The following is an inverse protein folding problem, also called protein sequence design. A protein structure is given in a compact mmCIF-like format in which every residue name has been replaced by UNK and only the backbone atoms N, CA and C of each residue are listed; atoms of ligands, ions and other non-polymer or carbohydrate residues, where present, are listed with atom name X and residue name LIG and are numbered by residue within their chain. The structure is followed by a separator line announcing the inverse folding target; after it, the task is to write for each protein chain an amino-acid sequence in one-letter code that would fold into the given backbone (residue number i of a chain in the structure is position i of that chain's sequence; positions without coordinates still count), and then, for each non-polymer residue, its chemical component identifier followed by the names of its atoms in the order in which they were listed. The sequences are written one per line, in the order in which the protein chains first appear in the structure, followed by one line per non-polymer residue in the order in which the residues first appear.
data_IF_468329731905
#
_entry.id   IF_468329731905
#
_cell.length_a   1.000
_cell.length_b   1.000
_cell.length_c   1.000
_cell.angle_alpha   90.00
_cell.angle_beta   90.00
_cell.angle_gamma   90.00
#
_symmetry.space_group_name_H-M   'P 1'
#
loop_
_entity.id
_entity.type
_entity.pdbx_description
1 polymer ?
#
# COMPACT_ATOMS: atom_id res chain seq x y z
N UNK A 1 6.46 10.59 14.37
CA UNK A 1 6.48 9.73 13.36
C UNK A 1 5.94 8.34 14.09
N UNK A 2 5.17 7.56 13.09
CA UNK A 2 4.75 6.40 12.90
C UNK A 2 4.91 5.28 11.89
N UNK A 3 5.63 4.30 12.32
CA UNK A 3 6.00 3.50 10.85
C UNK A 3 4.94 2.73 11.25
N UNK A 4 4.20 1.80 10.40
CA UNK A 4 2.83 0.52 10.57
C UNK A 4 3.37 -0.24 9.56
N UNK A 5 3.22 -1.41 9.85
CA UNK A 5 3.78 -2.72 9.27
C UNK A 5 2.49 -3.59 8.80
N UNK A 6 1.93 -4.22 7.62
CA UNK A 6 0.79 -4.97 7.60
C UNK A 6 1.25 -6.13 6.88
N UNK A 7 0.69 -7.45 7.54
CA UNK A 7 0.70 -8.69 6.87
C UNK A 7 -0.25 -9.63 6.34
N UNK A 8 -1.24 -8.91 5.07
CA UNK A 8 -2.29 -9.59 4.75
C UNK A 8 -1.68 -11.03 4.45
N UNK A 9 -2.41 -11.87 5.25
CA UNK A 9 -2.65 -13.40 5.08
C UNK A 9 -3.15 -14.22 4.26
N UNK A 10 -3.13 -14.66 2.95
CA UNK A 10 -3.71 -15.16 2.02
C UNK A 10 -4.11 -16.71 2.76
N UNK A 11 -2.87 -17.29 3.09
CA UNK A 11 -3.27 -18.55 4.11
C UNK A 11 -4.36 -19.16 4.81
N UNK A 12 -4.82 -17.51 5.67
CA UNK A 12 -5.85 -17.86 7.00
C UNK A 12 -6.87 -16.83 6.59
N UNK A 13 -7.67 -17.88 6.21
CA UNK A 13 -8.86 -17.32 5.92
C UNK A 13 -10.32 -16.96 6.85
N UNK A 14 -10.96 -15.81 7.04
CA UNK A 14 -11.96 -15.72 7.84
C UNK A 14 -13.96 -15.66 7.38
N UNK A 15 -14.02 -16.67 8.14
CA UNK A 15 -15.94 -16.57 7.95
C UNK A 15 -16.52 -15.86 8.72
N UNK A 16 -17.28 -14.70 8.97
CA UNK A 16 -18.65 -14.98 10.02
C UNK A 16 -19.63 -15.59 10.08
N UNK A 17 -19.67 -16.20 10.97
CA UNK A 17 -20.55 -17.29 11.70
C UNK A 17 -21.56 -16.69 12.67
N UNK A 18 -22.77 -17.48 12.76
CA UNK A 18 -23.96 -16.81 13.36
C UNK A 18 -23.33 -17.58 14.67
N UNK A 19 -23.91 -17.02 15.72
CA UNK A 19 -23.51 -17.66 17.70
C UNK A 19 -24.20 -18.57 17.64
N UNK A 20 -24.75 -19.30 17.24
CA UNK A 20 -25.71 -20.51 16.97
C UNK A 20 -24.87 -21.52 16.21
N UNK A 21 -24.23 -21.36 14.63
CA UNK A 21 -23.28 -22.02 14.47
C UNK A 21 -22.26 -22.12 15.19
N UNK A 22 -22.04 -21.06 15.75
CA UNK A 22 -20.46 -21.17 16.32
C UNK A 22 -20.59 -22.29 17.78
N UNK A 23 -21.86 -22.37 18.52
CA UNK A 23 -22.14 -22.96 19.71
C UNK A 23 -22.08 -24.28 19.44
N UNK A 24 -22.29 -24.91 17.71
CA UNK A 24 -22.76 -25.81 17.01
C UNK A 24 -21.16 -26.97 16.83
N UNK A 25 -20.40 -25.86 15.97
CA UNK A 25 -18.67 -25.90 15.73
C UNK A 25 -18.29 -26.61 17.38
N UNK A 26 -18.23 -25.92 18.12
CA UNK A 26 -17.87 -25.95 19.32
C UNK A 26 -18.17 -27.43 20.46
N UNK A 27 -19.26 -27.91 20.32
CA UNK A 27 -19.44 -29.30 20.33
C UNK A 27 -19.42 -30.22 19.51
N UNK A 28 -19.55 -29.73 18.21
CA UNK A 28 -18.64 -31.08 17.76
C UNK A 28 -18.00 -31.44 17.77
N UNK A 29 -16.51 -30.32 18.03
CA UNK A 29 -15.41 -30.01 18.48
C UNK A 29 -14.97 -31.06 19.44
N UNK A 30 -15.60 -30.51 20.68
CA UNK A 30 -15.89 -31.24 22.30
C UNK A 30 -16.33 -32.35 21.83
N UNK A 31 -16.83 -33.00 21.24
CA UNK A 31 -17.58 -34.63 20.92
C UNK A 31 -16.17 -35.19 20.09
N UNK A 32 -15.40 -34.39 19.45
CA UNK A 32 -14.16 -35.01 18.65
C UNK A 32 -14.78 -35.97 17.26
N UNK A 33 -16.00 -35.20 17.06
CA UNK A 33 -16.86 -35.02 15.60
C UNK A 33 -16.13 -34.26 14.80
N UNK A 34 -14.85 -34.79 14.34
CA UNK A 34 -14.45 -33.82 13.44
C UNK A 34 -14.96 -34.06 11.52
N UNK A 35 -16.03 -34.86 11.61
CA UNK A 35 -16.20 -35.53 9.73
C UNK A 35 -17.49 -34.13 10.19
N UNK A 36 -18.52 -34.34 10.82
CA UNK A 36 -19.69 -33.51 10.63
C UNK A 36 -19.24 -31.93 11.09
N UNK A 37 -18.27 -31.43 11.85
CA UNK A 37 -17.69 -30.30 12.41
C UNK A 37 -16.80 -29.78 10.41
N UNK A 38 -16.21 -30.59 10.10
CA UNK A 38 -15.81 -30.02 8.44
C UNK A 38 -16.86 -30.31 7.96
N UNK A 39 -17.60 -30.82 7.63
CA UNK A 39 -18.91 -31.21 6.65
C UNK A 39 -19.79 -29.07 6.63
N UNK A 40 -20.13 -29.23 8.44
CA UNK A 40 -20.88 -28.29 8.88
C UNK A 40 -19.85 -26.62 8.37
N UNK A 41 -18.52 -27.03 8.59
CA UNK A 41 -18.27 -25.75 8.14
C UNK A 41 -18.23 -25.32 6.66
N UNK A 42 -17.92 -26.65 6.24
CA UNK A 42 -17.89 -26.48 4.21
C UNK A 42 -19.19 -25.96 3.93
N UNK A 43 -20.34 -26.26 4.81
CA UNK A 43 -21.51 -25.77 4.03
C UNK A 43 -21.88 -24.28 4.58
N UNK A 44 -21.29 -23.88 5.46
CA UNK A 44 -21.10 -22.42 6.20
C UNK A 44 -20.44 -21.46 4.93
N UNK A 45 -18.87 -22.25 4.81
CA UNK A 45 -18.32 -21.11 4.07
C UNK A 45 -18.58 -21.52 2.31
N UNK A 46 -19.77 -22.23 2.27
CA UNK A 46 -20.22 -22.03 -0.02
C UNK A 46 -21.16 -20.80 0.15
N UNK A 47 -21.41 -19.99 1.14
CA UNK A 47 -22.35 -18.59 0.56
C UNK A 47 -21.73 -18.04 1.74
N UNK A 48 -20.23 -17.54 1.26
CA UNK A 48 -19.20 -16.66 2.51
C UNK A 48 -20.10 -15.27 2.90
N UNK A 49 -20.24 -15.33 4.42
CA UNK A 49 -20.90 -14.00 4.88
C UNK A 49 -19.18 -13.07 5.24
N UNK A 50 -18.54 -11.85 4.19
CA UNK A 50 -17.53 -11.12 4.96
C UNK A 50 -17.94 -10.27 6.02
N UNK A 51 -16.81 -9.99 6.77
CA UNK A 51 -16.72 -8.75 7.73
C UNK A 51 -16.19 -7.32 7.33
N UNK A 52 -16.60 -6.22 7.89
CA UNK A 52 -16.10 -5.26 7.19
C UNK A 52 -14.92 -5.12 7.64
N UNK A 53 -13.32 -4.62 7.27
CA UNK A 53 -12.25 -4.02 7.41
C UNK A 53 -12.30 -3.32 8.47
N UNK A 54 -13.68 -2.69 8.91
CA UNK A 54 -13.58 -1.97 10.44
C UNK A 54 -13.20 -2.97 11.63
N UNK A 55 -14.01 -4.40 11.41
CA UNK A 55 -14.37 -5.13 12.53
C UNK A 55 -12.67 -5.84 13.18
N UNK A 56 -12.03 -5.25 14.45
CA UNK A 56 -10.74 -6.07 14.96
C UNK A 56 -11.25 -7.52 15.01
N UNK A 57 -10.69 -8.40 15.04
CA UNK A 57 -10.73 -9.99 15.04
C UNK A 57 -9.87 -10.17 16.79
N UNK A 58 -8.92 -9.75 16.82
CA UNK A 58 -7.84 -9.76 17.92
C UNK A 58 -7.13 -8.52 18.06
N UNK A 59 -6.90 -8.40 19.37
CA UNK A 59 -5.57 -7.12 19.80
C UNK A 59 -4.89 -7.65 20.37
N UNK A 60 -3.44 -6.85 20.78
CA UNK A 60 -2.54 -7.00 21.84
C UNK A 60 -1.69 -5.54 21.91
N UNK A 61 -0.99 -5.49 22.67
CA UNK A 61 -0.12 -4.27 23.22
C UNK A 61 0.55 -3.69 21.48
N UNK A 62 0.73 -3.07 20.60
CA UNK A 62 1.11 -2.79 19.57
C UNK A 62 0.73 -3.19 18.19
N UNK A 63 -0.39 -4.57 18.16
CA UNK A 63 -0.93 -4.98 17.04
C UNK A 63 -2.41 -5.38 16.85
N UNK A 64 -2.61 -5.19 15.97
CA UNK A 64 -4.31 -6.13 15.55
C UNK A 64 -4.48 -6.90 14.66
N UNK A 65 -5.78 -7.49 14.72
CA UNK A 65 -5.52 -8.10 13.11
C UNK A 65 -7.52 -8.45 12.75
N UNK A 66 -7.91 -7.27 11.83
CA UNK A 66 -8.47 -7.14 10.53
C UNK A 66 -9.16 -8.06 9.54
N UNK A 67 -10.49 -8.54 9.10
CA UNK A 67 -10.40 -8.74 7.89
C UNK A 67 -10.11 -7.95 6.68
N UNK A 68 -9.43 -8.45 5.56
CA UNK A 68 -9.35 -7.97 4.56
C UNK A 68 -10.00 -8.69 2.95
N UNK A 69 -11.46 -8.78 2.96
CA UNK A 69 -12.27 -9.34 2.23
C UNK A 69 -12.13 -10.60 3.10
N UNK A 70 -11.35 -11.93 2.75
CA UNK A 70 -12.00 -12.94 2.88
C UNK A 70 -10.64 -13.67 3.84
N UNK A 71 -9.67 -12.80 3.80
CA UNK A 71 -8.08 -13.31 4.29
C UNK A 71 -8.38 -11.85 5.95
N UNK A 72 -7.33 -12.89 6.80
CA UNK A 72 -6.69 -11.92 7.68
C UNK A 72 -5.65 -11.05 7.43
N UNK A 73 -5.69 -10.04 7.95
CA UNK A 73 -4.51 -9.25 7.82
C UNK A 73 -3.85 -8.53 9.28
N UNK A 74 -2.91 -8.35 9.50
CA UNK A 74 -2.06 -8.51 11.15
C UNK A 74 -1.73 -6.55 11.00
N UNK A 75 -1.76 -6.08 11.50
CA UNK A 75 -1.41 -4.87 11.76
C UNK A 75 -0.75 -4.39 13.33
N UNK A 76 0.60 -3.97 12.50
CA UNK A 76 1.75 -3.41 13.43
C UNK A 76 1.65 -1.60 13.55
N UNK A 77 0.60 -1.07 14.84
CA UNK A 77 0.96 0.21 14.58
C UNK A 77 1.54 1.04 15.73
N UNK A 78 1.87 2.50 14.99
CA UNK A 78 2.24 3.46 16.24
C UNK A 78 3.59 2.84 16.91
N UNK A 79 4.59 2.60 15.63
CA UNK A 79 6.01 2.24 15.96
C UNK A 79 6.85 3.49 15.94
N UNK A 80 7.10 4.27 16.55
CA UNK A 80 8.02 5.61 16.49
C UNK A 80 9.17 5.55 15.67
N UNK A 81 9.67 6.64 14.69
CA UNK A 81 10.71 6.08 14.21
C UNK A 81 12.03 6.63 15.16
N UNK A 82 11.81 7.87 16.45
CA UNK A 82 12.96 7.96 16.88
C UNK A 82 13.03 7.00 18.47
N UNK A 83 14.16 7.38 18.94
CA UNK A 83 14.07 6.96 20.59
C UNK A 83 14.10 4.91 20.63
N UNK A 84 13.23 4.58 21.21
CA UNK A 84 12.97 3.35 21.91
C UNK A 84 12.17 2.41 20.68
N UNK A 85 11.93 3.12 19.47
CA UNK A 85 11.13 2.79 18.58
C UNK A 85 11.67 1.48 17.83
N UNK A 86 12.93 1.00 17.56
CA UNK A 86 12.95 -0.36 17.74
C UNK A 86 12.66 -1.27 18.28
N UNK A 87 13.19 -0.71 19.56
CA UNK A 87 13.24 -2.02 21.00
C UNK A 87 11.25 -2.59 20.95
N UNK A 88 10.43 -1.35 20.65
CA UNK A 88 8.98 -1.57 20.96
C UNK A 88 8.52 -2.16 19.52
N UNK A 89 9.29 -2.22 18.51
CA UNK A 89 8.90 -3.37 17.09
C UNK A 89 9.87 -4.24 17.33
N UNK A 90 10.84 -4.64 18.10
CA UNK A 90 11.04 -6.01 18.32
C UNK A 90 10.13 -6.55 19.34
N UNK A 91 9.97 -5.85 20.53
CA UNK A 91 8.62 -6.43 21.27
C UNK A 91 7.16 -6.97 20.46
N UNK A 92 6.64 -5.89 19.94
CA UNK A 92 5.52 -6.37 19.30
C UNK A 92 5.34 -6.93 18.23
N UNK A 93 6.66 -7.24 17.36
CA UNK A 93 6.73 -8.38 16.54
C UNK A 93 6.93 -9.64 17.34
N UNK A 94 7.76 -9.88 18.29
CA UNK A 94 7.60 -10.76 19.14
C UNK A 94 6.28 -11.49 19.48
N UNK A 95 5.51 -11.19 19.82
CA UNK A 95 4.15 -11.00 20.46
C UNK A 95 3.47 -11.33 19.19
N UNK A 96 3.36 -11.04 17.94
CA UNK A 96 2.50 -11.28 17.01
C UNK A 96 3.38 -12.55 16.65
N UNK A 97 4.13 -12.49 16.54
CA UNK A 97 5.09 -14.25 15.99
C UNK A 97 4.41 -15.21 16.73
N UNK A 98 4.65 -15.22 18.31
CA UNK A 98 4.03 -16.04 18.97
C UNK A 98 3.07 -15.91 19.45
N UNK A 99 1.45 -15.58 18.63
CA UNK A 99 0.32 -15.63 18.51
C UNK A 99 0.43 -16.41 17.29
N UNK A 100 0.99 -16.21 16.44
CA UNK A 100 0.99 -17.03 15.13
C UNK A 100 1.66 -18.27 14.74
N UNK A 101 2.52 -18.28 15.63
CA UNK A 101 2.68 -20.03 16.13
C UNK A 101 1.59 -20.80 16.78
N UNK A 102 1.29 -20.35 17.63
CA UNK A 102 -0.25 -20.91 18.52
C UNK A 102 -0.90 -20.75 17.43
N UNK A 103 -1.37 -20.32 16.33
CA UNK A 103 -2.59 -20.52 15.47
C UNK A 103 -2.11 -21.51 14.51
N UNK A 104 -0.26 -21.53 14.22
CA UNK A 104 0.04 -22.85 12.96
C UNK A 104 0.08 -24.33 14.41
N UNK A 105 0.11 -24.03 14.94
CA UNK A 105 0.26 -25.11 16.26
C UNK A 105 -1.26 -25.88 16.43
N UNK A 106 -2.12 -24.97 16.32
CA UNK A 106 -3.88 -25.27 16.39
C UNK A 106 -4.11 -26.12 15.27
N UNK A 107 -4.10 -25.73 14.01
CA UNK A 107 -4.07 -26.40 12.67
C UNK A 107 -3.29 -27.42 12.39
N UNK A 108 -1.68 -27.32 13.02
CA UNK A 108 -1.06 -28.84 12.66
C UNK A 108 -1.46 -29.77 13.79
N UNK A 109 -2.30 -29.74 15.13
CA UNK A 109 -2.87 -30.67 15.55
C UNK A 109 -4.70 -31.37 14.75
N UNK A 110 -4.92 -30.40 14.39
CA UNK A 110 -6.48 -30.23 13.86
C UNK A 110 -6.31 -31.39 12.83
N UNK A 111 -5.35 -31.19 11.71
CA UNK A 111 -4.72 -31.12 10.60
C UNK A 111 -4.45 -32.90 10.75
N UNK A 112 -3.39 -33.54 11.80
CA UNK A 112 -3.30 -34.38 12.36
C UNK A 112 -4.15 -35.52 12.56
N UNK A 113 -4.86 -34.93 12.97
CA UNK A 113 -6.09 -35.92 13.95
C UNK A 113 -6.99 -36.09 12.46
N UNK A 114 -7.59 -34.92 11.90
CA UNK A 114 -8.82 -35.29 10.92
C UNK A 114 -8.61 -34.75 9.77
N UNK A 115 -7.50 -34.22 9.25
CA UNK A 115 -7.58 -33.56 7.60
C UNK A 115 -8.18 -32.19 7.92
N UNK A 116 -9.10 -31.80 9.16
CA UNK A 116 -9.85 -30.98 9.44
C UNK A 116 -9.11 -29.45 9.08
N UNK A 117 -9.21 -28.46 8.46
CA UNK A 117 -8.33 -27.28 8.29
C UNK A 117 -8.79 -25.83 8.90
N UNK A 118 -10.23 -26.26 9.73
CA UNK A 118 -11.08 -25.55 10.34
C UNK A 118 -10.13 -25.11 12.02
N UNK A 119 -10.12 -23.91 12.51
CA UNK A 119 -9.95 -23.84 13.72
C UNK A 119 -11.29 -22.98 14.38
N UNK A 120 -11.99 -22.85 15.32
CA UNK A 120 -12.53 -23.05 15.95
C UNK A 120 -12.78 -21.52 17.41
N UNK A 121 -13.23 -20.85 17.98
CA UNK A 121 -13.17 -19.77 18.99
C UNK A 121 -12.70 -21.01 20.43
N UNK A 122 -13.19 -22.23 20.59
CA UNK A 122 -12.57 -23.31 21.32
C UNK A 122 -11.01 -23.29 21.62
N UNK A 123 -10.79 -23.25 20.50
CA UNK A 123 -9.22 -23.43 20.13
C UNK A 123 -8.20 -22.81 20.73
N UNK A 124 -8.28 -21.03 20.56
CA UNK A 124 -7.41 -20.04 20.70
C UNK A 124 -8.58 -18.74 21.54
N UNK A 125 -8.79 -19.38 22.75
CA UNK A 125 -10.03 -18.29 23.57
C UNK A 125 -9.33 -17.27 23.42
N UNK A 126 -7.99 -16.33 23.42
CA UNK A 126 -7.29 -15.53 23.04
C UNK A 126 -7.32 -14.84 22.09
N UNK A 127 -7.33 -15.43 21.29
CA UNK A 127 -7.35 -14.99 19.77
C UNK A 127 -8.79 -14.66 19.44
N UNK A 128 -9.81 -15.04 19.57
CA UNK A 128 -11.19 -14.86 19.77
C UNK A 128 -11.77 -14.57 20.02
N UNK A 129 -11.23 -13.79 21.50
CA UNK A 129 -11.48 -13.29 22.30
C UNK A 129 -12.85 -11.89 22.10
N UNK A 130 -12.64 -11.15 21.23
CA UNK A 130 -13.08 -10.15 20.59
C UNK A 130 -14.13 -9.74 18.95
N UNK A 131 -15.49 -9.21 19.13
CA UNK A 131 -16.27 -9.36 18.31
C UNK A 131 -17.01 -10.55 17.41
N UNK A 132 -17.77 -10.49 16.56
CA UNK A 132 -18.43 -11.63 16.35
C UNK A 132 -18.24 -12.58 15.86
N UNK A 133 -18.68 -13.65 16.63
CA UNK A 133 -18.34 -15.40 16.08
C UNK A 133 -17.98 -15.47 14.92
N UNK A 134 -16.91 -16.27 14.71
CA UNK A 134 -15.90 -16.22 13.54
C UNK A 134 -15.30 -17.35 13.25
N UNK A 135 -15.21 -18.38 12.04
CA UNK A 135 -14.47 -19.58 11.69
C UNK A 135 -13.12 -19.15 10.91
N UNK A 136 -12.12 -19.64 11.57
CA UNK A 136 -10.85 -19.26 10.69
C UNK A 136 -10.76 -20.94 9.81
N UNK A 137 -10.13 -20.84 8.31
CA UNK A 137 -9.60 -21.35 8.28
C UNK A 137 -7.98 -21.71 7.51
N UNK A 138 -7.32 -22.32 7.28
CA UNK A 138 -5.44 -22.60 6.66
C UNK A 138 -5.85 -23.14 5.61
N UNK A 139 -6.02 -22.12 4.07
CA UNK A 139 -6.67 -22.27 3.11
C UNK A 139 -5.12 -22.92 2.39
N UNK A 140 -4.21 -23.97 2.38
CA UNK A 140 -3.21 -24.03 1.46
C UNK A 140 -2.83 -26.01 1.98
N UNK A 141 -3.38 -26.59 0.85
CA UNK A 141 -2.33 -28.34 0.86
C UNK A 141 -1.43 -28.43 1.53
N UNK A 142 -0.45 -27.82 0.65
CA UNK A 142 0.84 -27.83 0.15
C UNK A 142 2.41 -26.69 0.72
N UNK A 143 1.56 -25.82 2.02
CA UNK A 143 2.63 -25.03 3.05
C UNK A 143 1.95 -25.74 4.24
N UNK A 144 3.21 -25.63 5.14
CA UNK A 144 3.11 -25.60 6.35
C UNK A 144 3.41 -24.61 7.28
N UNK A 145 3.48 -23.18 6.82
CA UNK A 145 3.45 -22.12 7.33
C UNK A 145 2.54 -20.91 6.79
N UNK A 146 2.24 -19.78 7.74
CA UNK A 146 1.37 -18.68 7.43
C UNK A 146 2.15 -17.96 6.66
N UNK A 147 1.96 -17.67 5.85
CA UNK A 147 2.80 -16.69 5.15
C UNK A 147 2.03 -15.55 4.66
N UNK A 148 2.66 -14.51 4.66
CA UNK A 148 1.57 -12.57 4.31
C UNK A 148 2.48 -11.92 3.34
N UNK A 149 1.63 -11.28 2.86
CA UNK A 149 2.20 -10.19 1.94
C UNK A 149 2.71 -8.52 2.88
N UNK A 150 3.74 -8.98 2.73
CA UNK A 150 4.44 -7.42 3.50
C UNK A 150 3.93 -5.84 3.03
N UNK A 151 3.41 -5.08 4.08
CA UNK A 151 3.04 -3.64 3.27
C UNK A 151 3.62 -2.66 5.02
N UNK A 152 4.70 -1.61 4.40
CA UNK A 152 4.88 -0.86 5.49
C UNK A 152 4.44 0.73 4.29
N UNK A 153 3.65 1.17 5.68
CA UNK A 153 3.29 2.69 5.93
C UNK A 153 4.49 3.65 6.50
N UNK A 154 4.17 4.66 6.38
CA UNK A 154 5.23 5.95 7.05
C UNK A 154 5.55 7.02 6.69
N UNK A 155 5.99 8.10 7.55
CA UNK A 155 6.30 9.30 6.82
C UNK A 155 7.73 9.00 6.26
N UNK A 156 7.94 10.15 5.20
CA UNK A 156 8.97 10.34 4.34
C UNK A 156 8.75 11.99 4.54
N UNK A 157 9.77 12.86 4.24
CA UNK A 157 9.85 14.46 4.39
C UNK A 157 10.04 14.44 2.78
N UNK A 158 9.09 15.21 1.95
CA UNK A 158 8.61 15.10 0.85
C UNK A 158 10.41 15.67 0.16
N UNK A 159 11.36 16.23 0.72
CA UNK A 159 12.19 16.78 -0.04
C UNK A 159 13.61 15.14 -0.10
N UNK A 160 12.61 14.55 1.02
CA UNK A 160 13.50 12.85 0.64
C UNK A 160 13.27 11.99 -0.31
N UNK A 161 12.15 12.04 -1.05
CA UNK A 161 11.71 11.03 -1.83
C UNK A 161 12.59 10.65 -3.03
N UNK A 162 13.45 11.20 -3.33
CA UNK A 162 14.47 11.10 -4.63
C UNK A 162 15.11 10.48 -3.84
N UNK A 163 16.10 10.53 -2.76
CA UNK A 163 16.82 10.14 -1.66
C UNK A 163 16.26 8.42 -1.83
N UNK A 164 15.19 8.29 -1.74
CA UNK A 164 14.41 6.62 -1.67
C UNK A 164 14.42 6.24 -2.73
N UNK A 165 13.90 6.77 -3.62
CA UNK A 165 13.88 6.23 -5.02
C UNK A 165 15.36 5.76 -5.68
N UNK A 166 16.55 6.86 -5.69
CA UNK A 166 17.88 6.51 -5.43
C UNK A 166 18.48 4.78 -4.78
N UNK A 167 18.03 4.67 -3.55
CA UNK A 167 18.54 3.93 -2.87
C UNK A 167 17.76 2.75 -3.12
N UNK A 168 16.54 2.47 -3.14
CA UNK A 168 15.96 1.77 -4.32
C UNK A 168 16.04 1.08 -5.51
N UNK A 169 16.75 1.94 -6.39
CA UNK A 169 17.38 2.14 -7.47
C UNK A 169 19.04 0.75 -7.74
N UNK A 170 19.30 1.69 -6.63
CA UNK A 170 21.11 1.11 -6.53
C UNK A 170 21.36 0.49 -5.98
N UNK A 171 20.32 0.06 -4.21
CA UNK A 171 20.95 -0.46 -3.72
C UNK A 171 20.14 -2.07 -3.76
N UNK A 172 20.58 -3.49 -3.88
CA UNK A 172 20.02 -4.63 -3.85
C UNK A 172 19.30 -5.20 -2.54
N UNK A 173 19.79 -4.53 -1.93
CA UNK A 173 18.99 -4.93 -0.28
C UNK A 173 18.20 -4.40 -0.23
N UNK A 174 17.82 -2.77 -0.31
CA UNK A 174 16.64 -2.47 0.08
C UNK A 174 15.67 -2.59 -1.23
N UNK A 175 15.83 -2.66 -2.48
CA UNK A 175 15.20 -2.97 -3.81
C UNK A 175 14.35 -4.52 -3.03
N UNK A 176 15.33 -5.83 -2.42
CA UNK A 176 14.51 -6.91 -2.36
C UNK A 176 13.61 -6.43 -1.43
N UNK A 177 13.95 -5.91 -0.30
CA UNK A 177 12.69 -5.73 0.80
C UNK A 177 11.09 -4.87 0.33
N UNK A 178 11.58 -3.94 -0.50
CA UNK A 178 10.84 -3.09 -0.82
C UNK A 178 10.02 -3.23 -2.63
N UNK A 179 10.60 -3.87 -3.28
CA UNK A 179 10.13 -4.11 -4.48
C UNK A 179 9.94 -5.70 -4.76
N UNK A 180 10.39 -6.38 -3.93
CA UNK A 180 10.21 -7.48 -3.92
C UNK A 180 10.57 -8.44 -5.02
N UNK A 181 10.43 -10.17 -5.36
CA UNK A 181 11.04 -10.50 -6.37
C UNK A 181 11.01 -10.15 -8.11
N UNK A 182 10.06 -9.01 -8.15
CA UNK A 182 9.59 -8.42 -9.67
C UNK A 182 10.22 -7.31 -9.93
N UNK A 183 11.16 -7.16 -8.89
CA UNK A 183 12.14 -5.74 -8.54
C UNK A 183 12.58 -4.82 -9.91
N UNK A 184 12.97 -5.55 -10.93
CA UNK A 184 13.71 -5.48 -12.35
C UNK A 184 13.20 -3.91 -12.99
N UNK A 185 12.22 -4.51 -13.33
CA UNK A 185 11.48 -3.26 -13.69
C UNK A 185 11.22 -1.82 -13.00
N UNK A 186 10.94 -2.03 -11.81
CA UNK A 186 10.78 -0.61 -10.90
C UNK A 186 12.07 0.11 -10.25
N UNK A 187 12.82 -0.77 -10.29
CA UNK A 187 14.45 -0.39 -10.90
C UNK A 187 14.71 0.50 -11.55
N UNK A 188 14.17 0.13 -12.83
CA UNK A 188 15.11 0.97 -13.68
C UNK A 188 14.16 1.71 -13.93
N UNK A 189 12.64 2.00 -13.68
CA UNK A 189 11.85 3.17 -13.75
C UNK A 189 12.66 4.03 -12.37
N UNK A 190 12.66 3.78 -11.37
CA UNK A 190 13.44 4.86 -10.01
C UNK A 190 14.99 5.34 -10.52
N UNK A 191 15.59 4.73 -11.39
CA UNK A 191 16.84 4.97 -11.57
C UNK A 191 16.80 6.14 -12.64
N UNK A 192 15.81 5.84 -13.95
CA UNK A 192 15.39 6.81 -14.88
C UNK A 192 15.52 7.72 -13.94
N UNK A 193 14.18 7.93 -13.58
CA UNK A 193 12.93 9.04 -12.77
C UNK A 193 14.60 9.92 -11.70
N UNK A 194 15.49 9.06 -11.17
CA UNK A 194 16.11 9.65 -10.01
C UNK A 194 17.57 10.26 -10.99
N UNK A 195 17.82 9.51 -11.88
CA UNK A 195 19.31 10.67 -12.83
C UNK A 195 18.40 11.70 -13.74
N UNK A 196 17.59 11.76 -13.67
CA UNK A 196 16.80 12.70 -15.01
C UNK A 196 16.36 13.94 -13.94
N UNK A 197 15.88 13.87 -12.78
CA UNK A 197 15.60 15.39 -11.92
C UNK A 197 16.37 15.74 -11.23
N UNK A 198 17.73 15.74 -11.65
CA UNK A 198 19.17 16.63 -10.85
C UNK A 198 18.73 18.07 -11.56
N UNK A 199 18.93 19.09 -10.42
CA UNK A 199 18.63 20.49 -10.19
C UNK A 199 18.97 21.22 -12.05
N UNK A 200 19.88 20.60 -12.76
CA UNK A 200 19.81 21.49 -13.59
C UNK A 200 19.20 20.81 -15.15
N UNK A 201 19.03 19.41 -15.05
CA UNK A 201 18.86 18.29 -16.51
C UNK A 201 17.47 18.38 -16.77
N UNK A 202 16.46 19.25 -16.22
CA UNK A 202 14.75 19.19 -16.50
C UNK A 202 14.78 20.85 -15.84
N UNK A 203 14.82 21.95 -16.70
CA UNK A 203 14.81 23.25 -16.27
C UNK A 203 12.92 23.36 -16.74
N UNK A 204 12.17 24.02 -16.34
CA UNK A 204 10.41 24.09 -16.76
C UNK A 204 11.35 25.13 -17.99
N UNK A 205 10.55 25.01 -19.10
CA UNK A 205 11.18 25.86 -20.56
C UNK A 205 10.05 27.46 -20.10
N UNK A 206 9.01 27.54 -19.60
CA UNK A 206 8.26 28.73 -18.94
C UNK A 206 9.23 29.16 -18.02
N UNK A 207 10.19 28.75 -17.49
CA UNK A 207 10.70 29.43 -16.19
C UNK A 207 11.82 29.07 -16.04
N UNK A 208 13.04 29.58 -17.45
CA UNK A 208 13.98 28.81 -17.43
C UNK A 208 15.41 29.14 -16.12
N UNK A 209 14.79 30.20 -15.71
CA UNK A 209 16.18 30.57 -14.35
C UNK A 209 15.99 29.56 -13.03
N UNK A 210 14.80 29.52 -13.36
CA UNK A 210 14.79 28.75 -11.88
C UNK A 210 15.09 27.29 -12.05
N UNK A 211 15.57 26.97 -9.93
CA UNK A 211 16.01 25.96 -9.94
C UNK A 211 14.93 25.26 -8.91
N UNK A 212 14.77 24.07 -9.25
CA UNK A 212 13.80 23.62 -8.76
C UNK A 212 13.89 22.82 -7.29
N UNK A 213 13.27 23.56 -6.28
CA UNK A 213 13.45 22.89 -5.11
C UNK A 213 13.72 21.22 -4.92
N UNK A 214 14.49 21.37 -3.85
CA UNK A 214 14.11 19.51 -3.22
C UNK A 214 12.74 18.67 -3.18
N UNK A 215 12.03 19.43 -2.96
CA UNK A 215 10.64 19.05 -3.04
C UNK A 215 9.95 18.87 -4.00
N UNK A 216 10.03 20.17 -5.14
CA UNK A 216 9.49 20.32 -6.51
C UNK A 216 10.36 19.09 -7.21
N UNK A 217 11.24 19.27 -6.90
CA UNK A 217 11.91 17.50 -7.87
C UNK A 217 11.65 16.35 -7.40
N UNK A 218 11.52 15.83 -5.96
CA UNK A 218 10.28 14.94 -5.52
C UNK A 218 9.06 14.66 -5.36
N UNK A 219 8.24 15.82 -5.74
CA UNK A 219 6.87 15.66 -6.08
C UNK A 219 6.46 15.25 -8.10
N UNK A 220 7.74 15.55 -8.45
CA UNK A 220 7.52 15.68 -9.45
C UNK A 220 8.29 14.10 -10.24
N UNK A 221 8.90 13.52 -9.21
CA UNK A 221 9.67 12.49 -9.60
C UNK A 221 8.69 11.59 -9.06
N UNK A 222 7.30 11.87 -8.31
CA UNK A 222 6.65 11.03 -7.37
C UNK A 222 5.76 11.25 -8.77
N UNK A 223 5.28 12.01 -9.37
CA UNK A 223 4.07 12.43 -10.03
C UNK A 223 4.72 11.59 -11.99
N UNK A 224 5.85 11.46 -12.05
CA UNK A 224 6.58 10.69 -13.13
C UNK A 224 6.26 9.16 -13.06
N UNK A 225 6.19 8.84 -11.92
CA UNK A 225 6.19 7.45 -11.56
C UNK A 225 5.09 7.20 -11.68
N UNK A 226 3.98 7.80 -11.04
CA UNK A 226 2.68 7.72 -11.48
C UNK A 226 2.35 7.64 -12.47
N UNK A 227 2.36 8.68 -13.55
CA UNK A 227 1.88 8.54 -15.13
C UNK A 227 2.50 7.41 -15.73
N UNK A 228 3.81 7.72 -15.14
CA UNK A 228 4.62 5.94 -15.97
C UNK A 228 3.79 4.94 -16.21
N UNK A 229 3.58 4.41 -14.80
CA UNK A 229 2.92 3.17 -14.26
C UNK A 229 1.25 3.13 -14.85
N UNK A 230 0.79 4.57 -15.45
CA UNK A 230 -0.58 4.71 -15.36
C UNK A 230 -0.89 4.39 -16.91
N UNK A 231 -0.02 5.20 -17.84
CA UNK A 231 0.28 4.84 -19.27
C UNK A 231 0.95 3.69 -19.64
N UNK A 232 0.79 2.38 -18.90
CA UNK A 232 1.51 1.28 -19.25
C UNK A 232 0.29 0.26 -19.85
N UNK A 233 0.40 0.77 -21.35
CA UNK A 233 -0.17 -0.48 -22.41
C UNK A 233 0.09 -2.00 -22.72
N UNK A 234 -0.06 -2.53 -20.93
CA UNK A 234 0.61 -3.83 -21.49
C UNK A 234 -0.44 -4.35 -22.27
N UNK A 235 -1.84 -4.27 -22.36
CA UNK A 235 -2.93 -4.86 -22.85
C UNK A 235 -3.86 -5.92 -21.99
N UNK A 236 -3.88 -6.11 -20.68
CA UNK A 236 -4.09 -6.44 -19.66
C UNK A 236 -4.53 -5.75 -18.53
N UNK A 237 -5.89 -6.11 -18.44
CA UNK A 237 -6.60 -5.59 -17.35
C UNK A 237 -5.92 -5.44 -16.01
N UNK A 238 -6.46 -4.54 -15.39
CA UNK A 238 -5.97 -4.38 -13.50
C UNK A 238 -6.87 -4.84 -12.80
N UNK A 239 -6.07 -5.58 -11.99
CA UNK A 239 -7.15 -6.20 -10.55
C UNK A 239 -8.01 -5.13 -9.83
N UNK A 240 -7.05 -4.07 -9.54
CA UNK A 240 -7.56 -2.78 -8.84
C UNK A 240 -6.21 -1.93 -8.80
N UNK A 241 -7.41 -0.90 -8.36
CA UNK A 241 -6.27 0.69 -8.95
C UNK A 241 -4.78 0.53 -8.45
N UNK A 242 -5.09 0.53 -6.74
CA UNK A 242 -4.05 0.44 -6.25
C UNK A 242 -2.63 -0.58 -6.12
N UNK A 243 -3.11 -1.72 -7.63
CA UNK A 243 -1.56 -2.91 -8.17
C UNK A 243 -1.08 -1.87 -8.94
N UNK A 244 -1.37 -0.41 -9.24
CA UNK A 244 -0.36 -0.21 -10.05
C UNK A 244 1.22 0.39 -9.84
N UNK A 245 0.96 1.22 -8.65
CA UNK A 245 1.61 1.74 -7.45
C UNK A 245 2.72 1.00 -6.77
N UNK A 246 3.88 0.97 -6.35
CA UNK A 246 4.85 0.01 -5.59
C UNK A 246 5.16 1.05 -4.47
N UNK A 247 4.88 2.19 -4.77
CA UNK A 247 5.20 3.27 -3.45
C UNK A 247 3.60 4.37 -3.80
N UNK A 248 2.63 4.08 -3.05
CA UNK A 248 1.65 4.53 -3.06
C UNK A 248 1.48 5.76 -1.95
N UNK A 249 0.94 7.27 -2.52
CA UNK A 249 0.75 8.37 -1.40
C UNK A 249 -0.34 7.87 -0.60
N UNK A 250 0.09 7.74 0.45
CA UNK A 250 -1.48 7.88 1.41
C UNK A 250 -2.32 8.78 1.78
N UNK A 251 -0.67 10.33 1.59
CA UNK A 251 -1.66 11.60 1.78
C UNK A 251 -1.71 12.09 0.43
N UNK A 252 -2.85 13.01 0.32
CA UNK A 252 -3.04 13.34 -0.88
C UNK A 252 -2.25 13.91 -1.62
N UNK A 253 -2.10 14.27 -3.53
CA UNK A 253 -1.39 14.79 -3.92
C UNK A 253 -1.53 16.28 -3.86
N UNK A 254 -2.94 16.70 -3.66
CA UNK A 254 -3.21 18.14 -3.26
C UNK A 254 -2.26 18.89 -2.12
N UNK A 255 -2.32 18.24 -0.98
CA UNK A 255 -1.24 18.19 0.35
C UNK A 255 0.34 18.32 0.02
N UNK A 256 0.45 17.32 -0.71
CA UNK A 256 2.14 17.10 -1.21
C UNK A 256 2.62 18.28 -1.93
N UNK A 257 1.57 18.83 -3.20
CA UNK A 257 1.98 19.91 -3.96
C UNK A 257 1.74 21.03 -2.61
N UNK A 258 0.93 21.82 -1.81
CA UNK A 258 1.00 22.44 -0.64
C UNK A 258 2.77 22.81 0.15
N UNK A 259 2.72 21.53 0.04
CA UNK A 259 4.18 21.35 0.91
C UNK A 259 5.52 22.36 -0.41
N UNK A 260 5.30 22.64 -1.63
CA UNK A 260 6.50 23.38 -1.86
C UNK A 260 6.56 24.57 -1.57
N UNK A 261 7.62 25.11 -1.77
CA UNK A 261 8.40 26.36 -1.57
C UNK A 261 6.97 27.11 -2.41
N UNK A 262 6.86 28.60 -1.63
CA UNK A 262 5.74 29.82 -1.82
C UNK A 262 5.61 30.16 -3.08
N UNK A 263 7.10 30.28 -3.46
CA UNK A 263 7.60 30.71 -5.16
C UNK A 263 6.53 29.81 -6.24
N UNK A 264 6.95 28.65 -6.15
CA UNK A 264 6.95 27.53 -6.90
C UNK A 264 5.64 27.23 -6.65
N UNK A 265 4.96 27.24 -5.78
CA UNK A 265 3.38 26.72 -5.41
C UNK A 265 2.90 28.14 -6.10
N UNK A 266 2.92 29.24 -5.91
CA UNK A 266 2.16 30.58 -6.21
C UNK A 266 2.38 30.58 -7.77
N UNK A 267 3.34 30.02 -8.27
CA UNK A 267 3.61 30.07 -9.94
C UNK A 267 2.59 29.25 -10.26
N UNK A 268 2.84 27.74 -10.02
CA UNK A 268 2.05 27.00 -10.47
C UNK A 268 0.29 27.11 -10.17
N UNK A 269 -0.06 27.46 -9.02
CA UNK A 269 -1.52 27.81 -9.22
C UNK A 269 -2.10 28.65 -9.76
N UNK A 270 -1.27 30.00 -10.14
CA UNK A 270 -1.43 31.02 -11.18
C UNK A 270 -1.19 30.69 -12.25
N UNK A 271 -0.85 29.85 -13.08
CA UNK A 271 -1.00 29.28 -14.32
C UNK A 271 -0.71 27.78 -14.69
N UNK A 272 -1.96 27.00 -13.78
CA UNK A 272 -2.01 26.01 -13.88
C UNK A 272 -1.48 24.56 -15.20
N UNK A 273 -2.08 25.65 -16.21
CA UNK A 273 -1.32 24.40 -17.35
C UNK A 273 -0.04 24.50 -18.04
N UNK A 274 0.88 25.42 -17.35
CA UNK A 274 2.20 25.49 -17.35
C UNK A 274 2.59 24.18 -16.60
N UNK A 275 1.75 24.14 -15.07
CA UNK A 275 2.54 22.69 -14.19
C UNK A 275 2.38 21.39 -15.26
N UNK A 276 0.93 21.18 -16.11
CA UNK A 276 0.69 20.48 -16.91
C UNK A 276 1.74 20.16 -17.94
N UNK A 277 1.95 21.41 -18.92
CA UNK A 277 2.90 21.24 -19.85
C UNK A 277 4.33 20.77 -19.42
N UNK A 278 4.49 21.26 -18.18
CA UNK A 278 6.08 21.01 -17.63
C UNK A 278 6.16 19.57 -17.62
N UNK A 279 4.88 19.32 -16.73
CA UNK A 279 4.97 17.77 -16.80
C UNK A 279 4.77 16.70 -17.60
N UNK A 280 4.08 17.03 -18.66
CA UNK A 280 4.04 16.02 -19.97
C UNK A 280 4.83 16.40 -21.02
N UNK A 281 5.16 17.78 -21.36
CA UNK A 281 5.91 17.73 -22.35
C UNK A 281 7.67 17.87 -22.13
N UNK A 282 7.87 17.97 -20.98
CA UNK A 282 9.64 17.87 -20.14
C UNK A 282 9.96 16.60 -19.42
N UNK A 283 9.11 16.95 -18.68
CA UNK A 283 9.67 16.07 -17.40
C UNK A 283 9.30 14.52 -17.77
N UNK A 284 7.83 14.02 -18.39
CA UNK A 284 8.00 12.82 -19.18
C UNK A 284 8.51 12.17 -19.80
N UNK A 285 9.00 13.01 -21.19
CA UNK A 285 9.77 12.64 -22.13
C UNK A 285 11.36 12.54 -21.72
N UNK A 286 11.62 13.17 -20.80
CA UNK A 286 13.11 12.70 -20.25
C UNK A 286 13.45 11.82 -19.20
N UNK A 287 12.07 11.03 -18.71
CA UNK A 287 11.94 10.16 -18.16
C UNK A 287 12.23 8.42 -18.94
N UNK A 288 11.31 9.04 -20.29
CA UNK A 288 11.37 7.77 -21.43
C UNK A 288 11.21 8.32 -22.15
N UNK A 289 12.60 8.81 -22.85
CA UNK A 289 12.28 9.28 -24.21
C UNK A 289 11.76 8.62 -25.68
N UNK A 290 12.15 7.55 -25.36
CA UNK A 290 11.34 6.39 -26.34
C UNK A 290 10.09 6.06 -26.46
N UNK A 291 9.44 6.70 -24.94
CA UNK A 291 7.57 6.01 -24.93
C UNK A 291 7.19 7.57 -24.68
N UNK A 292 7.81 8.76 -24.83
CA UNK A 292 6.83 9.88 -24.95
C UNK A 292 7.83 11.04 -25.69
N UNK A 293 8.41 10.48 -27.08
CA UNK A 293 8.62 11.87 -27.93
C UNK A 293 7.33 11.69 -28.89
N UNK A 294 7.49 13.20 -29.05
CA UNK A 294 7.48 14.16 -28.54
C UNK A 294 7.07 14.78 -27.59
N UNK A 295 5.49 14.15 -26.82
CA UNK A 295 5.30 14.75 -25.43
C UNK A 295 4.54 13.41 -24.76
N UNK A 296 3.93 13.63 -23.67
CA UNK A 296 2.68 12.72 -23.02
C UNK A 296 1.94 13.60 -23.71
N UNK A 297 0.74 12.75 -24.13
CA UNK A 297 -0.79 13.66 -23.72
C UNK A 297 -1.70 13.59 -23.02
N UNK A 298 -1.46 15.19 -22.43
CA UNK A 298 -2.03 15.49 -20.93
C UNK A 298 -3.52 14.94 -21.28
N UNK A 299 -4.06 15.13 -22.36
CA UNK A 299 -5.46 14.42 -22.53
C UNK A 299 -6.10 13.16 -22.65
N UNK A 300 -4.66 12.20 -22.62
CA UNK A 300 -4.98 11.17 -21.93
C UNK A 300 -5.17 10.45 -20.44
N UNK A 301 -5.83 8.99 -20.44
CA UNK A 301 -6.20 9.01 -19.25
C UNK A 301 -5.15 8.52 -18.28
N UNK A 302 -4.99 8.96 -16.94
CA UNK A 302 -4.24 8.90 -16.44
C UNK A 302 -4.11 7.30 -15.99
N UNK A 303 -5.19 6.69 -15.99
CA UNK A 303 -4.73 4.97 -15.82
C UNK A 303 -5.16 4.18 -17.53
N UNK A 304 -4.65 3.71 -17.69
CA UNK A 304 -4.85 3.21 -19.37
C UNK A 304 -5.56 2.16 -19.38
N UNK A 305 -5.34 1.50 -18.29
CA UNK A 305 -6.11 0.05 -17.90
C UNK A 305 -6.99 -0.41 -17.37
N UNK A 306 -7.99 -0.63 -18.14
CA UNK A 306 -9.31 -0.92 -17.69
C UNK A 306 -9.21 -2.08 -16.62
N UNK A 307 -10.09 -1.73 -15.69
CA UNK A 307 -10.36 -2.35 -14.02
C UNK A 307 -10.97 -3.58 -14.26
N UNK A 308 -10.63 -5.11 -13.51
CA UNK A 308 -11.38 -5.99 -13.72
C UNK A 308 -11.47 -6.44 -12.69
N UNK A 309 -11.59 -5.71 -11.50
CA UNK A 309 -12.10 -6.35 -9.89
C UNK A 309 -11.32 -7.47 -9.62
N UNK A 310 -10.19 -7.82 -9.53
CA UNK A 310 -9.74 -9.22 -9.60
C UNK A 310 -10.38 -10.12 -10.47
N UNK A 311 -11.04 -10.03 -11.77
CA UNK A 311 -11.27 -10.58 -12.97
C UNK A 311 -12.77 -11.05 -12.44
N UNK A 312 -13.22 -10.36 -11.95
CA UNK A 312 -14.88 -10.38 -11.94
C UNK A 312 -15.66 -9.76 -12.95
N UNK A 313 -15.07 -8.97 -13.72
CA UNK A 313 -15.17 -7.74 -14.22
C UNK A 313 -14.64 -8.19 -15.84
N UNK A 314 -14.94 -9.06 -16.73
CA UNK A 314 -14.84 -9.55 -18.04
C UNK A 314 -15.11 -8.82 -19.48
N UNK A 315 -14.93 -8.53 -20.45
CA UNK A 315 -15.43 -8.18 -21.67
C UNK A 315 -15.54 -6.54 -21.36
N UNK A 316 -16.54 -6.34 -21.68
CA UNK A 316 -17.39 -5.12 -21.60
C UNK A 316 -17.70 -4.41 -20.67
N UNK A 317 -17.50 -5.20 -19.36
CA UNK A 317 -18.26 -4.81 -17.92
C UNK A 317 -17.03 -4.07 -17.33
N UNK A 318 -15.63 -4.13 -17.67
CA UNK A 318 -14.50 -3.87 -17.18
C UNK A 318 -14.53 -2.48 -16.97
N UNK A 319 -13.80 -1.44 -16.44
CA UNK A 319 -14.32 0.03 -15.73
C UNK A 319 -12.81 0.62 -16.47
N UNK A 320 -13.52 1.55 -17.13
CA UNK A 320 -12.15 3.04 -17.40
C UNK A 320 -12.72 4.11 -16.24
N UNK A 321 -11.22 4.45 -15.59
CA UNK A 321 -11.59 5.67 -14.70
C UNK A 321 -11.33 6.91 -15.76
N UNK A 322 -12.09 7.54 -15.85
CA UNK A 322 -12.03 8.46 -16.52
C UNK A 322 -11.71 9.83 -16.30
N UNK A 323 -10.53 9.86 -15.84
CA UNK A 323 -9.61 10.82 -15.42
C UNK A 323 -8.46 11.27 -16.42
N UNK A 324 -8.40 12.51 -16.26
CA UNK A 324 -7.26 12.61 -17.48
C UNK A 324 -6.44 13.61 -17.22
N UNK A 325 -4.78 12.72 -17.53
CA UNK A 325 -3.65 13.23 -16.96
C UNK A 325 -3.67 14.61 -16.54
N UNK A 326 -3.99 15.69 -17.61
CA UNK A 326 -4.70 17.27 -17.45
C UNK A 326 -5.65 17.56 -16.03
N UNK A 327 -6.45 16.75 -16.09
CA UNK A 327 -7.60 17.06 -14.58
C UNK A 327 -6.86 17.07 -13.59
N UNK A 328 -6.23 15.92 -13.38
CA UNK A 328 -5.43 15.51 -11.94
C UNK A 328 -4.37 16.56 -11.82
N UNK A 329 -3.66 16.81 -12.62
CA UNK A 329 -2.14 17.91 -12.51
C UNK A 329 -2.48 19.19 -12.18
N UNK A 330 -3.65 19.74 -13.02
CA UNK A 330 -4.47 20.65 -13.05
C UNK A 330 -5.37 21.23 -11.64
N UNK A 331 -6.25 19.71 -10.96
CA UNK A 331 -7.07 19.68 -9.57
C UNK A 331 -5.63 19.79 -8.17
N UNK A 332 -4.74 18.73 -8.39
CA UNK A 332 -3.10 18.83 -7.65
C UNK A 332 -3.32 20.47 -7.26
N UNK A 333 -2.76 21.14 -8.27
CA UNK A 333 -2.70 22.87 -7.66
C UNK A 333 -3.63 23.63 -6.91
N UNK A 334 -4.95 23.05 -7.36
CA UNK A 334 -6.04 23.89 -6.67
C UNK A 334 -5.89 22.85 -5.25
N UNK A 335 -4.84 21.79 -4.82
CA UNK A 335 -5.23 21.43 -3.49
C UNK A 335 -5.89 20.32 -3.39
N UNK A 336 -6.67 19.69 -4.89
CA UNK A 336 -7.14 18.70 -4.80
C UNK A 336 -6.48 17.61 -5.15
N UNK A 337 -6.93 16.15 -4.52
CA UNK A 337 -6.16 14.88 -5.37
C UNK A 337 -7.29 13.89 -5.73
N UNK A 338 -7.52 14.08 -7.43
CA UNK A 338 -8.53 13.38 -8.37
C UNK A 338 -8.11 11.74 -7.79
N UNK A 339 -7.09 10.92 -7.91
CA UNK A 339 -6.52 9.61 -6.73
C UNK A 339 -7.10 9.59 -6.11
N UNK A 340 -8.50 10.24 -5.31
CA UNK A 340 -8.81 9.16 -3.96
C UNK A 340 -10.40 9.58 -3.90
N UNK A 341 -10.54 8.13 -2.82
CA UNK A 341 -12.15 8.27 -2.69
C UNK A 341 -13.26 9.63 -2.27
N UNK A 342 -12.31 10.56 -1.99
CA UNK A 342 -12.65 11.48 -1.19
C UNK A 342 -13.02 12.40 -2.31
N UNK A 343 -12.43 12.39 -3.95
CA UNK A 343 -13.05 13.24 -4.81
C UNK A 343 -13.83 12.73 -5.38
N UNK A 344 -14.32 11.44 -5.42
CA UNK A 344 -15.22 11.01 -5.62
C UNK A 344 -16.80 10.52 -5.18
N UNK A 345 -17.13 11.36 -4.12
CA UNK A 345 -17.98 11.24 -2.93
C UNK A 345 -19.05 10.74 -3.71
N UNK A 346 -19.99 9.30 -3.05
CA UNK A 346 -20.97 8.34 -3.84
C UNK A 346 -22.39 9.37 -3.86
N UNK A 347 -22.49 10.50 -3.04
CA UNK A 347 -23.69 10.95 -2.62
C UNK A 347 -24.39 11.89 -3.82
N UNK A 348 -23.74 12.15 -4.59
CA UNK A 348 -23.46 13.31 -6.17
C UNK A 348 -24.25 12.29 -7.10
N UNK A 349 -24.61 11.49 -7.19
CA UNK A 349 -24.05 10.50 -8.86
C UNK A 349 -25.24 10.15 -9.12
N UNK A 350 -25.17 9.87 -10.85
CA UNK A 350 -25.94 9.15 -11.05
C UNK A 350 -25.96 7.44 -11.49
N UNK A 351 -26.29 6.64 -11.24
CA UNK A 351 -25.77 5.10 -11.29
C UNK A 351 -24.42 4.52 -12.13
N UNK A 352 -24.57 5.34 -13.39
CA UNK A 352 -23.25 5.60 -14.32
C UNK A 352 -21.97 5.43 -13.60
N UNK A 353 -21.78 6.68 -12.82
CA UNK A 353 -20.46 6.63 -12.08
C UNK A 353 -20.24 6.27 -10.63
N UNK A 354 -21.48 5.51 -9.92
CA UNK A 354 -21.31 4.07 -9.30
C UNK A 354 -20.29 3.15 -9.78
N UNK A 355 -20.87 2.89 -10.93
CA UNK A 355 -19.94 1.74 -11.77
C UNK A 355 -18.55 1.47 -12.11
N UNK A 356 -18.40 2.96 -12.58
CA UNK A 356 -17.05 3.82 -12.19
C UNK A 356 -15.76 3.50 -11.45
N UNK A 357 -16.44 3.77 -10.31
CA UNK A 357 -15.47 4.27 -8.82
C UNK A 357 -15.87 3.43 -7.91
N UNK A 358 -16.88 2.68 -7.89
CA UNK A 358 -17.03 1.18 -7.21
C UNK A 358 -17.31 -0.17 -7.52
N UNK A 359 -16.21 -0.63 -6.58
CA UNK A 359 -15.70 -2.37 -6.95
C UNK A 359 -17.48 -3.11 -6.68
N UNK A 360 -16.97 -4.50 -7.66
CA UNK A 360 -18.32 -5.06 -7.17
C UNK A 360 -18.92 -5.83 -5.85
N UNK A 361 -18.09 -5.56 -5.17
CA UNK A 361 -18.22 -5.16 -3.20
C UNK A 361 -18.70 -4.25 -3.15
N UNK A 362 -18.69 -3.02 -3.84
CA UNK A 362 -19.46 -1.66 -3.57
C UNK A 362 -18.09 -0.56 -2.55
N UNK A 363 -16.76 -0.96 -2.77
CA UNK A 363 -15.88 -0.22 -2.30
C UNK A 363 -15.35 0.77 -3.30
N UNK A 364 -14.81 1.67 -2.47
CA UNK A 364 -14.00 2.79 -3.80
C UNK A 364 -13.02 1.95 -4.47
N UNK A 365 -12.56 2.22 -5.85
CA UNK A 365 -11.41 1.38 -6.66
C UNK A 365 -10.65 2.00 -6.36
N UNK A 366 -10.68 3.59 -5.87
CA UNK A 366 -9.37 4.58 -5.94
C UNK A 366 -9.23 4.78 -4.65
N UNK A 367 -9.49 3.68 -3.64
CA UNK A 367 -9.34 3.21 -2.18
C UNK A 367 -7.70 2.91 -2.15
N UNK A 368 -6.99 3.47 -1.18
CA UNK A 368 -5.56 3.61 -0.81
C UNK A 368 -4.64 4.91 -1.39
N UNK A 369 -4.58 5.33 -2.88
CA UNK A 369 -4.67 6.69 -3.17
C UNK A 369 -4.87 7.49 -2.27
N UNK A 370 -4.70 8.75 -1.81
CA UNK A 370 -4.35 9.87 -0.68
C UNK A 370 -5.51 9.41 0.43
N UNK A 371 -5.85 8.24 0.91
CA UNK A 371 -6.57 8.25 1.71
C UNK A 371 -6.46 8.36 2.86
N UNK A 372 -5.43 9.01 3.56
CA UNK A 372 -5.67 9.52 4.27
C UNK A 372 -5.90 11.41 4.43
N UNK A 373 -5.92 11.78 3.02
CA UNK A 373 -6.32 12.93 2.53
C UNK A 373 -5.06 13.79 3.18
N UNK A 374 -5.02 15.15 3.71
CA UNK A 374 -4.28 15.82 4.03
C UNK A 374 -3.39 15.79 5.17
N UNK A 375 -3.77 14.52 5.93
CA UNK A 375 -2.90 14.11 7.06
C UNK A 375 -1.25 13.60 6.55
N UNK A 376 -0.26 14.23 7.59
CA UNK A 376 1.08 13.99 7.40
C UNK A 376 1.25 13.64 8.94
N UNK A 377 2.66 12.95 8.72
CA UNK A 377 3.63 12.12 9.65
C UNK A 377 4.81 13.55 10.40
N UNK A 378 4.76 13.41 11.47
CA UNK A 378 5.93 14.54 12.32
C UNK A 378 7.08 13.73 12.10
N UNK A 379 8.02 14.05 11.27
CA UNK A 379 9.42 13.62 10.80
C UNK A 379 10.69 14.01 11.55
N UNK A 380 11.08 13.38 12.61
CA UNK A 380 12.83 14.42 12.93
C UNK A 380 13.71 14.21 11.80
N UNK A 381 13.96 15.31 11.18
CA UNK A 381 15.25 15.20 10.44
C UNK A 381 16.76 15.38 10.67
N UNK A 382 16.97 16.21 11.90
CA UNK A 382 18.06 16.12 12.73
C UNK A 382 17.77 16.65 14.30
N UNK A 383 18.54 16.35 14.57
CA UNK A 383 18.40 16.32 16.63
C UNK A 383 17.46 17.85 16.71
N UNK A 384 17.17 18.30 15.86
CA UNK A 384 16.45 19.62 16.52
C UNK A 384 15.38 20.09 15.95
N UNK A 385 15.37 18.99 14.24
CA UNK A 385 14.65 19.81 13.19
C UNK A 385 13.41 18.50 13.24
N UNK A 386 12.08 18.96 13.41
CA UNK A 386 10.47 18.27 12.97
C UNK A 386 10.27 19.09 11.85
N UNK A 387 9.46 17.58 10.89
CA UNK A 387 8.77 18.51 9.23
C UNK A 387 7.57 17.74 9.52
N UNK A 388 6.83 17.92 8.96
CA UNK A 388 5.71 17.49 8.52
C UNK A 388 5.91 16.72 7.25
N UNK A 389 5.89 15.26 7.22
CA UNK A 389 6.05 14.32 6.07
C UNK A 389 4.53 14.09 5.26
N UNK A 390 4.52 13.59 4.09
CA UNK A 390 3.66 12.78 3.90
C UNK A 390 3.90 11.31 3.78
N UNK A 391 2.35 11.04 3.93
CA UNK A 391 2.97 9.41 4.25
C UNK A 391 2.81 8.58 2.93
N UNK A 392 3.87 7.27 2.86
CA UNK A 392 3.70 6.67 1.65
C UNK A 392 3.32 5.23 2.15
N UNK A 393 2.79 4.40 1.62
CA UNK A 393 2.49 3.11 1.61
C UNK A 393 3.42 2.17 0.55
N UNK A 394 4.61 1.03 1.04
CA UNK A 394 5.45 0.49 0.31
C UNK A 394 4.72 -0.77 0.30
N UNK A 395 4.46 -1.12 -1.60
CA UNK A 395 3.32 -2.64 -1.40
C UNK A 395 4.85 -2.84 -2.32
N UNK A 396 5.37 -4.43 -2.12
CA UNK A 396 5.86 -5.19 -2.97
C UNK A 396 5.03 -5.50 -4.23
N UNK A 397 5.00 -4.94 -5.56
CA UNK A 397 3.73 -4.92 -6.25
C UNK A 397 3.21 -6.18 -6.37
N UNK A 398 2.33 -6.65 -6.39
CA UNK A 398 1.26 -7.36 -6.97
C UNK A 398 1.23 -8.78 -7.84
N UNK A 399 2.08 -9.11 -7.43
CA UNK A 399 2.18 -11.00 -7.59
C UNK A 399 2.19 -11.86 -6.43
N UNK A 400 1.67 -13.39 -6.19
CA UNK A 400 0.91 -13.67 -5.71
C UNK A 400 2.74 -14.21 -5.11
N UNK A 401 3.79 -14.25 -5.36
CA UNK A 401 5.28 -14.28 -5.05
C UNK A 401 5.85 -13.22 -4.10
N UNK A 402 5.16 -11.91 -3.98
CA UNK A 402 5.90 -11.56 -2.90
C UNK A 402 5.70 -11.79 -1.73
N UNK A 403 4.85 -13.32 -1.17
CA UNK A 403 4.80 -13.56 0.24
C UNK A 403 5.79 -14.45 0.77
N UNK A 404 5.91 -13.99 1.90
CA UNK A 404 6.93 -14.66 3.24
C UNK A 404 6.20 -14.96 4.14
N UNK A 405 6.90 -15.96 4.58
CA UNK A 405 6.62 -16.74 5.97
C UNK A 405 6.61 -15.55 7.21
N UNK A 406 5.62 -16.24 8.02
CA UNK A 406 5.65 -15.66 9.33
C UNK A 406 7.06 -15.20 10.16
N UNK A 407 7.48 -16.31 10.39
CA UNK A 407 9.30 -16.46 10.66
C UNK A 407 10.08 -15.57 10.01
N UNK A 408 9.99 -14.82 9.15
CA UNK A 408 10.36 -13.89 8.19
C UNK A 408 9.73 -12.24 8.72
N UNK A 409 8.91 -11.86 9.23
CA UNK A 409 8.21 -11.07 9.20
C UNK A 409 8.66 -10.02 10.26
N UNK A 410 9.42 -10.57 12.02
CA UNK A 410 9.86 -9.53 12.43
C UNK A 410 11.52 -9.44 11.83
N UNK A 411 12.34 -9.90 10.96
CA UNK A 411 13.41 -9.79 10.32
C UNK A 411 13.12 -8.40 9.19
N UNK A 412 12.22 -8.79 8.28
CA UNK A 412 11.43 -8.03 7.58
C UNK A 412 11.16 -6.44 8.05
N UNK A 413 10.00 -6.22 8.91
CA UNK A 413 9.97 -5.11 9.65
C UNK A 413 11.12 -4.33 10.82
N UNK A 414 12.14 -4.81 11.00
CA UNK A 414 13.31 -4.17 11.33
C UNK A 414 14.20 -3.86 10.61
N UNK A 415 14.13 -4.44 9.31
CA UNK A 415 15.27 -3.95 8.25
C UNK A 415 14.23 -2.46 7.73
N UNK A 416 12.52 -2.80 7.67
CA UNK A 416 12.13 -1.53 6.69
C UNK A 416 12.04 -0.17 7.77
N UNK A 417 11.94 -0.25 9.24
CA UNK A 417 12.01 0.22 9.99
C UNK A 417 13.23 1.26 9.95
N UNK A 418 14.65 0.32 10.18
CA UNK A 418 15.83 0.71 9.86
C UNK A 418 16.06 1.45 8.23
N UNK A 419 15.59 1.48 7.65
CA UNK A 419 15.46 1.95 6.49
C UNK A 419 14.19 3.21 6.51
N UNK A 420 13.76 3.49 6.55
CA UNK A 420 12.70 4.64 7.07
C UNK A 420 13.70 5.38 8.02
N UNK A 421 14.18 5.14 8.54
CA UNK A 421 14.57 5.96 9.82
C UNK A 421 15.53 6.46 9.47
N UNK A 422 16.47 5.87 8.57
CA UNK A 422 17.91 6.35 7.78
C UNK A 422 17.50 7.14 6.66
N UNK A 423 16.65 7.37 6.19
CA UNK A 423 15.95 7.98 4.95
C UNK A 423 15.41 9.85 5.37
N UNK A 424 15.13 9.82 6.41
CA UNK A 424 14.57 10.59 7.17
C UNK A 424 15.30 11.03 7.93
N UNK A 425 16.54 10.50 8.89
CA UNK A 425 17.48 11.26 9.35
C UNK A 425 19.36 11.97 8.54
N UNK A 426 19.17 12.93 8.70
CA UNK A 426 20.25 13.61 7.71
C UNK A 426 21.56 13.22 9.01
N UNK A 427 22.09 12.37 8.24
CA UNK A 427 24.24 12.29 8.53
C UNK A 427 24.32 14.03 7.55
N UNK A 428 24.92 14.84 8.59
CA UNK A 428 25.13 16.31 8.17
C UNK A 428 26.12 16.50 6.79
N UNK A 429 27.01 14.84 6.77
CA UNK A 429 28.06 14.76 5.72
C UNK A 429 27.69 14.09 4.37
N UNK A 430 26.23 14.02 4.35
CA UNK A 430 25.61 13.17 3.02
C UNK A 430 24.57 14.12 2.33
N UNK A 431 25.24 14.26 0.86
CA UNK A 431 24.25 15.26 0.27
C UNK A 431 22.59 14.68 0.57
N UNK A 432 21.96 15.54 0.59
CA UNK A 432 20.19 15.12 0.47
C UNK A 432 19.70 14.10 -0.67
N UNK A 433 20.37 14.77 -1.92
CA UNK A 433 20.05 13.49 -2.87
C UNK A 433 21.44 12.25 -3.14
N UNK A 434 22.06 12.20 -2.36
CA UNK A 434 22.96 11.22 -2.56
C UNK A 434 22.71 9.75 -1.93
N UNK A 435 23.21 8.75 -2.57
CA UNK A 435 22.75 7.37 -1.80
C UNK A 435 23.79 7.38 -0.78
N UNK A 436 23.45 7.70 0.23
CA UNK A 436 23.77 7.19 1.49
C UNK A 436 24.42 6.26 1.28
N UNK A 437 25.03 6.03 2.67
CA UNK A 437 25.17 4.32 3.46
C UNK A 437 24.00 3.77 3.70
N UNK A 438 23.30 3.17 3.10
CA UNK A 438 22.72 1.79 3.30
C UNK A 438 22.81 0.82 3.13
#
# INVERSE_FOLDING_TARGET
MAVGFEFQSPTLKIYRITRKQEIDLCRLQAAEDWVELKRQAEAITAKPSFFSKSVVLSRSAGWYAVPDGDDVEFVVTHVPIAGDGAVHLGTTMTNLEATIDEIETLFTINARRTNCPWVVRSDAPALFGQYPPFLLKWDMPNRTEVIGFPQITGGIALEKLRKVFKILAQNTEASDIFLGVEKAPYVKLLDSISNTFEAKKTPDPKWPDHVPSREMRSLVSLIGAYLHRGASNSGQGLGAVKQLWFIMSRTDFGALFRQLPDDERQRYQQAPRDWVDYICATVMPAINPAAYTPAMNPDGWLIDRLITDYKELQGDQRVQIEITRRDWLTAMTNGTDLLTAAAHPHRWWKRKNLKMYFDVHGEPRLRGSGALGTKMDEVVISDLVTVDAPIFEFRAPGVGANVMPHSAWSAYAIKAYRFLSACNVVDKKTPVDGAGPW
#
